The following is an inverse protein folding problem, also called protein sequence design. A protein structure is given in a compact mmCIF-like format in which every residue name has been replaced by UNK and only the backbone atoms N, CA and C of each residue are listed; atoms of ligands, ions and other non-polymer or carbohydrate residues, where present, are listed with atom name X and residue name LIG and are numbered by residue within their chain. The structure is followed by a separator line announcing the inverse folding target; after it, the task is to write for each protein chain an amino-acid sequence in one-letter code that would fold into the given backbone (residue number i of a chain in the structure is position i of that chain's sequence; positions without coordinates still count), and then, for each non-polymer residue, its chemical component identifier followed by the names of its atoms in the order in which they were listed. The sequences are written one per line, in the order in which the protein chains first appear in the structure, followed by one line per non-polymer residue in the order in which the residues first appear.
data_IF_632791426967
#
_entry.id   IF_632791426967
#
_cell.length_a   1.000
_cell.length_b   1.000
_cell.length_c   1.000
_cell.angle_alpha   90.00
_cell.angle_beta   90.00
_cell.angle_gamma   90.00
#
_symmetry.space_group_name_H-M   'P 1'
#
loop_
_entity.id
_entity.type
_entity.pdbx_description
1 polymer ?
#
# COMPACT_ATOMS: atom_id res chain seq x y z
N UNK A 1 11.70 9.79 -22.79
CA UNK A 1 11.47 8.99 -20.60
C UNK A 1 12.15 10.31 -20.79
N UNK A 2 12.30 11.69 -19.75
CA UNK A 2 13.32 12.68 -19.65
C UNK A 2 14.00 11.96 -18.29
N UNK A 3 15.03 12.21 -18.39
CA UNK A 3 16.54 11.75 -17.10
C UNK A 3 16.10 11.66 -16.08
N UNK A 4 15.23 12.69 -15.48
CA UNK A 4 14.83 12.70 -13.75
C UNK A 4 13.49 11.70 -13.91
N UNK A 5 12.80 11.50 -15.30
CA UNK A 5 11.51 10.46 -14.87
C UNK A 5 12.39 8.99 -15.05
N UNK A 6 13.27 8.81 -15.30
CA UNK A 6 14.20 7.77 -15.30
C UNK A 6 14.74 7.30 -14.18
N UNK A 7 15.11 8.50 -13.51
CA UNK A 7 15.94 8.23 -12.36
C UNK A 7 14.88 8.07 -10.75
N UNK A 8 14.08 8.68 -11.26
CA UNK A 8 12.75 8.29 -10.10
C UNK A 8 12.41 6.73 -10.56
N UNK A 9 11.61 6.55 -11.25
CA UNK A 9 11.61 5.07 -11.81
C UNK A 9 12.11 3.72 -11.66
N UNK A 10 13.57 4.22 -11.39
CA UNK A 10 15.03 3.39 -11.46
C UNK A 10 15.13 3.10 -9.87
N UNK A 11 15.19 4.38 -9.38
CA UNK A 11 14.74 4.26 -8.06
C UNK A 11 13.78 3.53 -6.91
N UNK A 12 12.76 4.18 -7.53
CA UNK A 12 11.38 3.39 -6.90
C UNK A 12 11.26 1.63 -7.20
N UNK A 13 12.08 0.94 -8.38
CA UNK A 13 12.07 -0.17 -8.81
C UNK A 13 12.78 -0.79 -7.24
N UNK A 14 13.81 0.14 -6.62
CA UNK A 14 14.83 -0.67 -5.72
C UNK A 14 14.08 -0.11 -3.97
N UNK A 15 13.91 0.96 -3.66
CA UNK A 15 13.51 2.41 -3.02
C UNK A 15 12.36 2.33 -2.58
N UNK A 16 11.22 1.91 -2.91
CA UNK A 16 9.72 1.79 -2.80
C UNK A 16 9.79 2.66 -2.11
N UNK A 17 9.60 1.63 -1.02
CA UNK A 17 9.30 2.19 0.94
C UNK A 17 9.93 3.33 1.15
N UNK A 18 11.02 3.32 0.85
CA UNK A 18 11.66 5.37 1.19
C UNK A 18 11.23 6.09 0.22
N UNK A 19 10.97 6.36 -0.85
CA UNK A 19 10.34 7.16 -1.24
C UNK A 19 8.82 7.70 -1.18
N UNK A 20 7.93 6.21 -1.02
CA UNK A 20 6.68 6.17 -0.40
C UNK A 20 6.75 6.82 1.04
N UNK A 21 7.62 7.08 2.00
CA UNK A 21 7.66 7.40 3.14
C UNK A 21 8.11 8.97 3.51
N UNK A 22 8.93 9.34 2.26
CA UNK A 22 9.20 10.53 2.26
C UNK A 22 8.25 11.28 1.59
N UNK A 23 7.26 10.70 0.30
CA UNK A 23 6.39 11.56 -0.25
C UNK A 23 5.30 11.33 0.88
N UNK A 24 4.84 10.57 2.06
CA UNK A 24 3.79 10.38 2.32
C UNK A 24 4.08 11.23 3.66
N UNK A 25 5.36 11.53 4.53
CA UNK A 25 5.49 12.46 5.40
C UNK A 25 5.81 14.15 5.04
N UNK A 26 5.25 14.35 3.65
CA UNK A 26 5.14 16.07 3.31
C UNK A 26 3.65 16.44 4.40
N UNK A 27 3.70 17.77 4.61
CA UNK A 27 2.74 18.17 5.45
C UNK A 27 1.54 18.10 4.27
N UNK A 28 1.35 18.35 3.48
CA UNK A 28 0.20 18.14 2.28
C UNK A 28 -0.50 16.81 2.39
N UNK A 29 0.69 15.94 1.49
CA UNK A 29 0.27 14.59 1.92
C UNK A 29 -0.28 13.52 3.45
N UNK A 30 0.19 14.13 4.59
CA UNK A 30 -0.44 13.87 5.79
C UNK A 30 -1.80 14.38 5.77
N UNK A 31 -1.88 15.81 5.69
CA UNK A 31 -3.32 16.34 6.04
C UNK A 31 -4.43 15.71 4.84
N UNK A 32 -3.95 15.13 3.31
CA UNK A 32 -5.00 14.88 2.33
C UNK A 32 -5.44 13.07 2.53
N UNK A 33 -4.28 12.50 3.10
CA UNK A 33 -4.05 11.17 3.98
C UNK A 33 -5.04 11.35 5.07
N UNK A 34 -4.98 12.04 5.64
CA UNK A 34 -6.40 12.24 7.03
C UNK A 34 -7.64 12.06 6.66
N UNK A 35 -8.05 13.38 5.66
CA UNK A 35 -8.89 13.80 5.18
C UNK A 35 -9.70 12.34 3.99
N UNK A 36 -9.24 11.71 3.36
CA UNK A 36 -9.69 10.84 3.06
C UNK A 36 -9.62 9.85 3.44
N UNK A 37 -8.98 8.97 4.53
CA UNK A 37 -9.08 7.78 5.51
C UNK A 37 -10.23 7.57 5.58
N UNK A 38 -10.79 8.45 6.73
CA UNK A 38 -12.46 8.43 7.31
C UNK A 38 -13.40 7.63 5.37
N UNK A 39 -13.28 8.99 4.92
CA UNK A 39 -14.26 8.64 3.37
C UNK A 39 -13.91 7.27 2.59
N UNK A 40 -12.76 6.84 2.67
CA UNK A 40 -12.87 5.38 2.25
C UNK A 40 -12.89 4.57 2.91
N UNK A 41 -13.10 4.30 4.25
CA UNK A 41 -13.42 3.64 5.04
C UNK A 41 -15.45 3.62 5.28
N UNK A 42 -15.29 4.71 5.49
CA UNK A 42 -17.16 4.62 5.24
C UNK A 42 -17.66 3.64 3.65
N UNK A 43 -16.77 4.46 2.96
CA UNK A 43 -17.07 3.61 1.22
C UNK A 43 -16.68 2.15 1.29
N UNK A 44 -15.76 1.62 2.17
CA UNK A 44 -15.43 0.33 2.19
C UNK A 44 -16.55 -0.46 3.27
N UNK A 45 -16.70 -0.07 3.83
CA UNK A 45 -18.05 -0.63 5.17
C UNK A 45 -19.34 -0.15 4.53
N UNK A 46 -19.84 0.83 3.62
CA UNK A 46 -21.06 0.26 2.42
C UNK A 46 -20.88 -0.52 1.75
N UNK A 47 -19.86 -1.16 0.98
CA UNK A 47 -19.66 -2.16 0.05
C UNK A 47 -19.94 -3.40 0.08
N UNK A 48 -19.52 -3.69 2.21
CA UNK A 48 -19.25 -4.60 2.27
C UNK A 48 -20.72 -5.22 3.11
N UNK A 49 -21.15 -4.18 3.51
CA UNK A 49 -22.76 -4.12 3.79
C UNK A 49 -23.53 -4.36 2.73
N UNK A 50 -23.79 -3.98 1.76
CA UNK A 50 -24.02 -4.08 0.30
C UNK A 50 -23.96 -5.30 -0.38
N UNK A 51 -22.89 -5.53 -0.21
CA UNK A 51 -22.74 -6.76 -0.90
C UNK A 51 -23.49 -7.91 0.23
N UNK A 52 -23.06 -7.89 1.74
CA UNK A 52 -23.65 -8.99 2.31
C UNK A 52 -25.27 -8.57 2.64
N UNK A 53 -25.80 -7.76 2.29
CA UNK A 53 -27.24 -7.74 2.29
C UNK A 53 -27.54 -8.36 0.89
N UNK A 54 -26.96 -8.15 -0.23
CA UNK A 54 -27.77 -9.03 -1.80
C UNK A 54 -27.11 -10.33 -1.52
N UNK A 55 -25.81 -10.90 -1.08
CA UNK A 55 -26.28 -12.23 -0.50
C UNK A 55 -27.10 -13.09 0.33
N UNK A 56 -27.36 -12.44 1.29
CA UNK A 56 -28.27 -12.98 1.90
C UNK A 56 -29.92 -13.21 0.99
N UNK A 57 -30.23 -11.86 0.44
CA UNK A 57 -31.21 -11.94 -0.79
C UNK A 57 -30.83 -12.54 -1.98
N UNK A 58 -29.77 -13.26 -2.30
CA UNK A 58 -29.71 -13.82 -3.58
C UNK A 58 -30.26 -15.41 -3.54
N UNK A 59 -30.96 -15.99 -4.10
CA UNK A 59 -31.09 -17.59 -4.42
C UNK A 59 -30.02 -17.91 -5.24
N UNK A 60 -28.78 -17.81 -5.35
CA UNK A 60 -28.01 -18.59 -6.29
C UNK A 60 -26.75 -19.13 -5.32
N UNK A 61 -26.80 -19.04 -4.18
CA UNK A 61 -25.69 -20.28 -3.11
C UNK A 61 -26.52 -20.49 -2.61
N UNK A 62 -26.42 -21.87 -1.58
CA UNK A 62 -26.86 -22.66 -0.57
C UNK A 62 -26.18 -21.76 0.46
N UNK A 63 -26.96 -21.87 2.11
CA UNK A 63 -27.11 -21.31 3.07
C UNK A 63 -25.26 -21.26 3.55
N UNK A 64 -25.26 -22.59 3.48
CA UNK A 64 -23.56 -22.79 3.73
C UNK A 64 -22.63 -21.79 3.33
N UNK A 65 -22.73 -21.51 1.50
CA UNK A 65 -21.41 -20.87 1.25
C UNK A 65 -21.65 -19.43 1.39
N UNK A 66 -23.33 -19.10 2.09
CA UNK A 66 -23.63 -17.56 2.19
C UNK A 66 -22.70 -17.28 3.48
N UNK A 67 -23.03 -18.51 4.72
CA UNK A 67 -21.85 -18.36 5.49
C UNK A 67 -21.04 -17.72 5.88
N UNK A 68 -20.05 -18.84 4.58
CA UNK A 68 -18.54 -18.62 4.61
C UNK A 68 -18.50 -17.26 4.23
N UNK A 69 -19.38 -16.94 3.06
CA UNK A 69 -18.73 -15.34 2.53
C UNK A 69 -18.96 -14.61 3.40
N UNK A 70 -20.18 -14.11 3.99
CA UNK A 70 -20.17 -13.40 5.21
C UNK A 70 -19.27 -13.66 6.34
N UNK A 71 -18.93 -14.83 6.72
CA UNK A 71 -17.53 -15.26 7.45
C UNK A 71 -16.17 -14.31 7.06
N UNK A 72 -16.05 -14.14 5.61
CA UNK A 72 -15.20 -13.73 4.48
C UNK A 72 -15.13 -12.01 4.87
N UNK A 73 -16.40 -11.93 4.27
CA UNK A 73 -16.69 -10.26 4.41
C UNK A 73 -16.34 -9.40 5.80
N UNK A 74 -16.79 -9.83 7.49
CA UNK A 74 -16.55 -9.98 8.09
C UNK A 74 -15.12 -9.66 8.65
N UNK A 75 -14.33 -10.40 8.59
CA UNK A 75 -13.04 -10.83 8.12
C UNK A 75 -11.84 -9.67 7.45
N UNK A 76 -12.37 -9.31 6.32
CA UNK A 76 -11.46 -8.34 5.69
C UNK A 76 -11.34 -6.87 5.83
N UNK A 77 -10.39 -6.36 6.32
CA UNK A 77 -9.59 -5.22 6.84
C UNK A 77 -9.45 -4.47 5.83
N UNK A 78 -9.67 -3.00 5.50
CA UNK A 78 -9.12 -1.91 4.75
C UNK A 78 -7.73 -1.57 4.84
N UNK A 79 -6.36 -1.51 4.00
CA UNK A 79 -5.62 -1.15 4.25
C UNK A 79 -5.71 0.46 3.37
N UNK A 80 -5.63 1.44 3.81
CA UNK A 80 -5.57 2.92 2.92
C UNK A 80 -3.89 3.83 3.13
N UNK A 81 -4.10 3.70 1.65
CA UNK A 81 -2.39 4.81 1.48
C UNK A 81 -1.16 3.93 2.02
N UNK A 82 -0.62 4.19 2.32
CA UNK A 82 0.94 3.72 2.94
C UNK A 82 0.74 3.15 4.44
N UNK A 83 1.40 2.57 4.78
CA UNK A 83 1.22 1.98 6.19
C UNK A 83 2.24 2.88 7.49
N UNK A 84 1.62 2.61 8.38
CA UNK A 84 2.00 4.02 9.36
C UNK A 84 3.33 3.51 9.61
N UNK A 85 3.78 1.97 9.85
CA UNK A 85 5.10 1.73 10.59
C UNK A 85 5.93 2.02 9.47
N UNK A 86 5.95 2.04 8.11
CA UNK A 86 6.53 2.86 7.16
C UNK A 86 6.94 3.81 7.05
N UNK A 87 6.27 4.46 7.77
CA UNK A 87 6.67 6.13 8.07
C UNK A 87 7.64 6.66 8.69
N UNK A 88 8.35 5.70 10.32
CA UNK A 88 9.12 5.34 11.02
C UNK A 88 10.24 5.53 10.30
N UNK A 89 11.48 6.13 10.56
CA UNK A 89 12.72 6.20 9.69
C UNK A 89 13.37 5.00 10.07
N UNK A 90 13.80 4.64 11.52
CA UNK A 90 14.14 3.56 11.77
C UNK A 90 13.70 2.11 11.41
N UNK A 91 12.33 1.98 11.12
CA UNK A 91 11.80 0.60 10.43
C UNK A 91 12.25 0.88 8.64
N UNK A 92 12.69 2.11 7.91
CA UNK A 92 13.29 1.87 7.08
C UNK A 92 14.58 1.92 6.53
N UNK A 93 15.50 1.77 7.43
CA UNK A 93 16.69 2.18 7.45
C UNK A 93 17.28 0.66 8.31
N UNK A 94 16.26 -0.20 9.21
CA UNK A 94 16.53 -1.20 9.10
C UNK A 94 15.79 -2.27 7.89
N UNK A 95 15.37 -1.80 6.83
CA UNK A 95 14.92 -2.42 6.08
C UNK A 95 15.66 -2.11 5.44
N UNK A 96 16.57 -1.48 4.89
CA UNK A 96 17.91 -1.10 3.89
C UNK A 96 19.27 -1.81 4.70
N UNK A 97 19.44 -1.97 5.47
CA UNK A 97 20.44 -2.02 6.24
C UNK A 97 21.77 -2.85 5.50
N UNK A 98 21.12 -3.69 4.32
CA UNK A 98 22.00 -4.43 3.84
C UNK A 98 22.76 -3.47 2.65
N UNK A 99 21.97 -2.65 2.13
CA UNK A 99 22.36 -1.78 0.61
C UNK A 99 23.28 -0.57 1.03
N UNK A 100 24.24 -1.37 0.13
CA UNK A 100 25.65 -0.28 -0.35
C UNK A 100 25.19 0.36 -1.39
N UNK A 101 25.34 1.58 -1.68
CA UNK A 101 24.76 2.47 -2.52
C UNK A 101 26.21 2.86 -2.97
N UNK A 102 26.77 2.89 -4.11
CA UNK A 102 27.92 3.42 -4.93
C UNK A 102 27.11 4.53 -5.85
N UNK A 103 27.64 6.36 -4.95
CA UNK A 103 26.69 7.11 -5.96
C UNK A 103 27.51 7.43 -7.20
N UNK A 104 28.74 6.91 -7.59
CA UNK A 104 29.26 7.25 -8.76
C UNK A 104 29.08 6.20 -10.04
N UNK A 105 28.68 5.12 -9.72
CA UNK A 105 28.41 4.13 -10.07
C UNK A 105 27.22 3.28 -10.06
N UNK A 106 26.18 3.90 -10.75
CA UNK A 106 24.89 3.75 -11.17
C UNK A 106 24.70 1.85 -12.03
N UNK A 107 25.50 1.79 -12.29
CA UNK A 107 25.37 0.41 -13.04
C UNK A 107 25.80 -0.78 -12.10
N UNK A 108 26.79 -0.43 -11.58
CA UNK A 108 27.37 -1.67 -10.10
C UNK A 108 26.53 -1.24 -9.34
N UNK A 109 25.58 0.00 -9.23
CA UNK A 109 24.23 -0.40 -7.74
C UNK A 109 22.76 -1.15 -8.47
N UNK A 110 22.63 -1.31 -10.03
CA UNK A 110 21.69 -2.33 -10.44
C UNK A 110 22.27 -3.55 -10.29
N UNK A 111 23.53 -4.31 -10.30
CA UNK A 111 24.06 -5.48 -10.05
C UNK A 111 23.59 -5.46 -8.52
N UNK A 112 23.80 -4.85 -7.97
CA UNK A 112 24.18 -5.01 -6.79
C UNK A 112 22.63 -4.99 -5.82
N UNK A 113 21.99 -4.82 -6.50
CA UNK A 113 20.18 -4.44 -6.16
C UNK A 113 19.41 -5.52 -6.77
N UNK A 114 19.67 -6.15 -8.19
CA UNK A 114 19.06 -6.79 -8.81
C UNK A 114 19.93 -8.32 -8.68
N UNK A 115 19.37 -9.43 -7.59
CA UNK A 115 19.89 -10.61 -7.88
C UNK A 115 18.86 -11.66 -9.16
#
# INVERSE_FOLDING_TARGET
MERWEFCIQSTAKFFKFGLGSLYERSPNRYKARQKNSQVLHEIFNQIRYTFGANLENSRWYPLEIKSQIRAKLSNMTLAVGYPERLLTPAVIDSYYDGYTIFIKDFFKNLQVFTC
#
